data_IF_481112777881
#
_entry.id   IF_481112777881
#
_cell.length_a   1.000
_cell.length_b   1.000
_cell.length_c   1.000
_cell.angle_alpha   90.00
_cell.angle_beta   90.00
_cell.angle_gamma   90.00
#
_symmetry.space_group_name_H-M   'P 1'
#
loop_
_entity.id
_entity.type
_entity.pdbx_description
1 polymer ?
#
# COMPACT_ATOMS: atom_id res chain seq x y z
N UNK A 1 -1.21 -24.68 -33.18
CA UNK A 1 -0.80 -25.27 -33.03
C UNK A 1 -0.08 -23.59 -31.54
N UNK A 2 -0.40 -23.32 -31.15
CA UNK A 2 0.68 -22.33 -30.95
C UNK A 2 0.45 -21.12 -29.92
N UNK A 3 -0.18 -21.90 -28.22
CA UNK A 3 0.19 -20.77 -27.10
C UNK A 3 1.22 -20.28 -26.42
N UNK A 4 1.34 -19.21 -25.63
CA UNK A 4 2.05 -19.14 -24.85
C UNK A 4 2.03 -17.43 -24.38
N UNK A 5 0.35 -16.86 -23.63
CA UNK A 5 0.82 -15.53 -23.17
C UNK A 5 1.98 -15.48 -22.33
N UNK A 6 2.80 -14.08 -22.64
CA UNK A 6 3.62 -13.48 -21.68
C UNK A 6 3.35 -13.98 -20.27
N UNK A 7 4.04 -14.79 -19.66
CA UNK A 7 3.81 -14.59 -18.04
C UNK A 7 4.12 -13.42 -17.23
N UNK A 8 3.51 -12.36 -17.07
CA UNK A 8 4.04 -10.95 -16.46
C UNK A 8 4.61 -11.65 -15.12
N UNK A 9 5.65 -11.08 -15.10
CA UNK A 9 6.74 -11.29 -14.35
C UNK A 9 6.35 -10.09 -12.63
N UNK A 10 5.40 -11.31 -11.99
CA UNK A 10 4.71 -10.70 -10.69
C UNK A 10 5.39 -9.40 -10.25
N UNK A 11 5.13 -8.28 -10.12
CA UNK A 11 5.96 -7.12 -9.50
C UNK A 11 5.70 -7.31 -8.22
N UNK A 12 7.08 -7.38 -7.22
CA UNK A 12 7.23 -7.27 -6.11
C UNK A 12 6.45 -6.70 -5.04
N UNK A 13 5.61 -5.81 -5.62
CA UNK A 13 4.64 -4.85 -5.18
C UNK A 13 3.56 -4.86 -5.57
N UNK A 14 3.05 -5.86 -6.36
CA UNK A 14 1.49 -6.37 -6.74
C UNK A 14 0.99 -7.51 -5.52
N UNK A 15 -0.10 -6.94 -4.83
CA UNK A 15 -1.06 -7.42 -4.39
C UNK A 15 -1.59 -9.12 -4.77
N UNK A 16 -1.13 -10.25 -3.66
CA UNK A 16 -2.12 -11.19 -4.23
C UNK A 16 -3.25 -11.37 -3.98
N UNK A 17 -4.02 -11.98 -4.16
CA UNK A 17 -5.70 -12.75 -3.91
C UNK A 17 -5.60 -13.00 -2.27
N UNK A 18 -4.29 -13.71 -1.90
CA UNK A 18 -4.66 -14.01 -0.32
C UNK A 18 -4.43 -13.04 0.44
N UNK A 19 -3.67 -12.10 0.04
CA UNK A 19 -2.87 -10.56 1.08
C UNK A 19 -4.22 -9.51 1.04
N UNK A 20 -5.22 -9.57 -0.50
CA UNK A 20 -6.43 -8.74 -0.50
C UNK A 20 -7.43 -9.59 0.07
N UNK A 21 -7.65 -11.15 0.56
CA UNK A 21 -8.26 -11.94 1.47
C UNK A 21 -8.15 -11.06 2.71
N UNK A 22 -6.76 -11.09 3.20
CA UNK A 22 -6.69 -10.85 4.29
C UNK A 22 -7.33 -9.17 4.60
N UNK A 23 -6.93 -8.42 3.94
CA UNK A 23 -7.71 -6.90 3.88
C UNK A 23 -8.79 -6.79 4.18
N UNK A 24 -9.74 -7.66 3.49
CA UNK A 24 -10.65 -7.51 3.21
C UNK A 24 -11.50 -7.98 4.41
N UNK A 25 -11.19 -9.45 5.31
CA UNK A 25 -11.30 -9.92 6.65
C UNK A 25 -11.34 -8.84 7.52
N UNK A 26 -10.09 -8.02 7.62
CA UNK A 26 -9.48 -7.48 8.71
C UNK A 26 -9.70 -5.78 8.88
N UNK A 27 -10.69 -5.07 7.44
CA UNK A 27 -10.71 -4.13 7.29
C UNK A 27 -12.39 -4.00 6.82
N UNK A 28 -12.97 -3.06 6.59
CA UNK A 28 -14.32 -2.53 6.40
C UNK A 28 -14.24 -2.33 4.79
N UNK A 29 -13.03 -2.17 4.16
CA UNK A 29 -13.09 -1.90 2.81
C UNK A 29 -13.34 -2.92 1.60
N UNK A 30 -14.01 -2.33 0.76
CA UNK A 30 -13.87 -3.52 -0.91
C UNK A 30 -12.51 -4.16 -1.40
N UNK A 31 -12.27 -4.92 -2.27
CA UNK A 31 -11.55 -4.97 -2.97
C UNK A 31 -11.06 -3.69 -3.67
N UNK A 32 -11.99 -3.46 -4.20
CA UNK A 32 -11.66 -1.84 -5.32
C UNK A 32 -10.42 -1.35 -4.23
N UNK A 33 -11.28 -0.95 -3.11
CA UNK A 33 -10.92 0.22 -2.32
C UNK A 33 -9.29 -0.18 -1.96
N UNK A 34 -9.22 -1.25 -1.53
CA UNK A 34 -7.77 -1.86 -1.44
C UNK A 34 -6.88 -1.75 -2.30
N UNK A 35 -7.31 -2.07 -3.69
CA UNK A 35 -6.33 -2.05 -4.65
C UNK A 35 -5.61 -0.10 -5.42
N UNK A 36 -7.38 0.53 -4.74
CA UNK A 36 -7.00 1.94 -5.15
C UNK A 36 -6.16 2.65 -4.58
N UNK A 37 -6.16 2.47 -2.67
CA UNK A 37 -5.22 2.94 -1.76
C UNK A 37 -4.07 1.77 -1.64
N UNK A 38 -3.59 0.91 -2.45
CA UNK A 38 -2.12 0.26 -2.60
C UNK A 38 -1.98 0.78 -3.85
N UNK A 39 -2.40 0.97 -5.03
CA UNK A 39 -1.92 1.82 -6.41
C UNK A 39 -1.78 3.44 -5.60
N UNK A 40 -2.32 4.22 -4.88
CA UNK A 40 -2.01 5.34 -4.04
C UNK A 40 -0.04 5.47 -3.63
N UNK A 41 -0.27 3.91 -2.76
CA UNK A 41 0.76 3.95 -1.76
C UNK A 41 1.45 3.35 -2.71
N UNK A 42 1.69 2.93 -3.72
CA UNK A 42 2.68 2.35 -4.80
C UNK A 42 3.16 3.64 -5.39
N UNK A 43 2.32 4.83 -5.59
CA UNK A 43 3.08 6.68 -6.09
C UNK A 43 3.81 7.11 -5.09
N UNK A 44 3.62 6.96 -4.28
CA UNK A 44 4.21 7.73 -2.91
C UNK A 44 4.86 6.89 -2.51
N UNK A 45 5.70 5.61 -2.68
CA UNK A 45 6.48 4.76 -2.11
C UNK A 45 6.69 3.81 -3.21
N UNK A 46 7.59 4.29 -4.05
CA UNK A 46 7.96 2.95 -5.02
C UNK A 46 8.53 1.63 -5.12
N UNK A 47 9.04 1.32 -3.74
CA UNK A 47 9.53 0.28 -3.27
C UNK A 47 8.91 -0.29 -2.70
N UNK A 48 7.44 -0.19 -2.60
CA UNK A 48 6.28 -0.69 -1.52
C UNK A 48 6.90 -0.57 0.08
N UNK A 49 7.57 0.38 0.42
CA UNK A 49 7.85 0.32 1.52
C UNK A 49 7.56 1.91 2.22
N UNK A 50 7.25 1.83 3.51
CA UNK A 50 6.80 3.46 3.80
C UNK A 50 8.23 3.53 4.97
N UNK A 51 9.06 4.28 5.27
CA UNK A 51 9.88 4.63 6.45
C UNK A 51 9.70 5.53 6.94
N UNK A 52 9.78 5.34 8.33
CA UNK A 52 9.73 6.20 9.54
C UNK A 52 9.90 7.84 9.27
N UNK A 53 11.10 7.66 8.32
CA UNK A 53 10.96 9.49 8.08
C UNK A 53 9.90 9.79 7.53
N UNK A 54 9.31 9.18 6.48
CA UNK A 54 8.25 9.40 5.32
C UNK A 54 7.16 9.65 5.93
N UNK A 55 6.82 8.36 6.85
CA UNK A 55 5.50 8.36 7.58
C UNK A 55 5.07 9.87 8.74
N UNK A 56 6.32 10.28 9.40
CA UNK A 56 6.42 11.55 10.12
C UNK A 56 6.28 12.99 9.07
N UNK A 57 6.83 12.83 8.69
CA UNK A 57 6.21 13.71 7.10
C UNK A 57 5.11 14.18 6.66
N UNK A 58 4.53 12.93 5.79
CA UNK A 58 3.18 13.06 5.94
C UNK A 58 2.23 13.06 7.35
N UNK A 59 2.55 11.96 8.23
CA UNK A 59 1.44 12.69 9.55
C UNK A 59 1.60 14.36 10.22
N UNK A 60 2.94 14.83 9.86
CA UNK A 60 2.75 16.20 10.12
C UNK A 60 2.21 17.66 9.14
N UNK A 61 1.88 16.71 7.89
CA UNK A 61 1.47 17.58 7.18
C UNK A 61 -0.44 17.13 7.30
N UNK A 62 -1.01 16.18 7.54
CA UNK A 62 -2.27 16.04 7.57
C UNK A 62 -2.64 16.80 9.19
N UNK A 63 -1.98 16.45 10.12
CA UNK A 63 -2.27 17.01 11.48
C UNK A 63 -0.81 18.07 11.78
N UNK A 64 -1.17 19.08 11.42
CA UNK A 64 0.21 20.16 11.98
C UNK A 64 0.18 20.96 12.94
N UNK A 65 -1.07 20.23 14.01
CA UNK A 65 -1.00 20.94 15.49
C UNK A 65 -1.11 19.78 16.31
N UNK A 66 -0.60 18.49 15.37
CA UNK A 66 -0.33 17.48 16.16
C UNK A 66 1.18 16.98 16.55
N UNK A 67 1.44 16.45 17.56
CA UNK A 67 2.72 15.67 17.80
C UNK A 67 3.20 14.85 17.38
N UNK A 68 3.09 14.84 15.69
CA UNK A 68 4.21 13.30 15.59
C UNK A 68 4.90 12.64 16.05
N UNK A 69 5.53 13.09 16.40
CA UNK A 69 6.80 12.11 17.43
C UNK A 69 6.09 11.62 18.79
N UNK A 70 4.92 11.84 18.90
CA UNK A 70 4.31 10.97 20.03
C UNK A 70 3.39 9.50 19.92
N UNK A 71 3.14 9.47 18.38
CA UNK A 71 2.54 8.43 17.73
C UNK A 71 4.01 7.68 17.35
N UNK A 72 5.27 7.75 17.41
CA UNK A 72 6.13 6.62 16.68
C UNK A 72 6.75 6.40 17.82
N UNK A 73 6.90 6.05 18.82
CA UNK A 73 7.29 5.28 19.93
C UNK A 73 7.95 3.85 19.35
#
# INVERSE_FOLDING_TARGET
>A
MGNKGGKKSRSSTELSDKEIAMLKANTKFSEREIREWHAGFLNDCPNGKLDKKKFIEVYRQFYPQGKADAFCK
#
